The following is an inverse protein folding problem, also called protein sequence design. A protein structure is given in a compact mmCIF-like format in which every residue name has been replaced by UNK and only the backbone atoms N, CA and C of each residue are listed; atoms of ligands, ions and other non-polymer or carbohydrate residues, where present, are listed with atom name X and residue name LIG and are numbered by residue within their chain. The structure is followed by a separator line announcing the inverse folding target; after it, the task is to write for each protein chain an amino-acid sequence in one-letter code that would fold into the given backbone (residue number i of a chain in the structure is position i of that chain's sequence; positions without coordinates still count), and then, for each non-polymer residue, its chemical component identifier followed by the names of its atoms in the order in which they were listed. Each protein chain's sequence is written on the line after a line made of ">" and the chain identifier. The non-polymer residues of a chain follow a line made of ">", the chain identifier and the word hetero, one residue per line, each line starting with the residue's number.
data_IF_086342790435
#
_entry.id   IF_086342790435
#
_cell.length_a   1.000
_cell.length_b   1.000
_cell.length_c   1.000
_cell.angle_alpha   90.00
_cell.angle_beta   90.00
_cell.angle_gamma   90.00
#
_symmetry.space_group_name_H-M   'P 1'
#
loop_
_entity.id
_entity.type
_entity.pdbx_description
1 polymer ?
#
# COMPACT_ATOMS: atom_id res chain seq x y z
N UNK A 1 -9.79 26.38 12.74
CA UNK A 1 -8.69 25.34 13.14
C UNK A 1 -9.51 23.96 11.89
N UNK A 2 -9.31 23.77 10.58
CA UNK A 2 -9.79 22.63 9.64
C UNK A 2 -9.28 21.43 10.56
N UNK A 3 -10.54 20.47 11.02
CA UNK A 3 -10.35 19.28 11.27
C UNK A 3 -9.62 18.48 10.36
N UNK A 4 -8.62 17.61 10.78
CA UNK A 4 -8.12 16.16 10.29
C UNK A 4 -9.27 15.08 10.76
N UNK A 5 -9.16 14.10 10.16
CA UNK A 5 -9.45 12.76 10.54
C UNK A 5 -8.82 11.84 10.40
N UNK A 6 -8.28 10.80 11.26
CA UNK A 6 -7.05 9.95 10.61
C UNK A 6 -7.94 8.22 11.45
N UNK A 7 -7.57 7.34 11.04
CA UNK A 7 -7.95 6.27 10.91
C UNK A 7 -7.06 5.01 10.34
N UNK A 8 -6.93 3.64 11.70
CA UNK A 8 -5.89 2.97 11.49
C UNK A 8 -6.53 2.03 9.89
N UNK A 9 -5.82 1.74 9.09
CA UNK A 9 -6.51 0.36 8.14
C UNK A 9 -6.26 -0.78 8.19
N UNK A 10 -6.86 -1.78 8.13
CA UNK A 10 -6.91 -3.29 8.69
C UNK A 10 -5.19 -4.23 8.14
N UNK A 11 -5.06 -3.65 6.48
CA UNK A 11 -3.60 -4.17 6.32
C UNK A 11 -2.52 -3.15 6.77
N UNK A 12 -2.62 -2.67 7.41
CA UNK A 12 -1.45 -1.41 8.12
C UNK A 12 -1.82 0.08 6.87
N UNK A 13 -0.96 0.63 7.38
CA UNK A 13 -1.03 2.04 7.27
C UNK A 13 -2.39 2.72 8.32
N UNK A 14 -2.33 4.25 7.86
CA UNK A 14 -2.81 5.13 8.47
C UNK A 14 -3.99 6.06 7.35
N UNK A 15 -5.29 5.85 7.35
CA UNK A 15 -5.97 6.76 6.30
C UNK A 15 -5.87 8.24 7.27
N UNK A 16 -5.36 9.09 6.77
CA UNK A 16 -5.56 10.42 7.12
C UNK A 16 -6.59 11.49 6.07
N UNK A 17 -7.48 12.15 6.32
CA UNK A 17 -8.44 13.09 5.45
C UNK A 17 -8.30 14.49 6.54
N UNK A 18 -8.47 14.90 5.06
CA UNK A 18 -8.68 16.83 5.58
C UNK A 18 -9.65 17.75 4.38
N UNK A 19 -10.09 18.40 4.93
CA UNK A 19 -11.45 18.82 3.88
C UNK A 19 -11.47 18.84 2.42
N UNK A 20 -10.37 19.06 2.15
CA UNK A 20 -9.53 19.25 0.64
C UNK A 20 -8.64 17.53 -0.14
N UNK A 21 -8.34 17.36 0.86
CA UNK A 21 -7.43 15.90 0.31
C UNK A 21 -7.56 14.68 1.12
N UNK A 22 -6.70 13.92 1.12
CA UNK A 22 -6.60 12.40 1.41
C UNK A 22 -5.62 11.62 1.27
N UNK A 23 -5.11 10.90 2.10
CA UNK A 23 -3.71 10.09 1.64
C UNK A 23 -3.80 8.46 2.60
N UNK A 24 -3.33 7.52 2.00
CA UNK A 24 -3.15 6.94 3.34
C UNK A 24 -1.46 6.32 3.44
N UNK A 25 -0.77 6.77 4.99
CA UNK A 25 0.38 6.69 5.26
C UNK A 25 0.45 5.52 5.84
N UNK A 26 1.79 5.02 5.34
CA UNK A 26 2.78 3.61 6.06
C UNK A 26 3.51 4.04 6.64
N UNK A 27 3.80 3.42 7.56
CA UNK A 27 5.53 3.69 8.37
C UNK A 27 5.86 2.61 8.71
N UNK A 28 6.90 1.66 7.84
CA UNK A 28 8.09 1.25 7.52
C UNK A 28 9.32 1.26 8.91
N UNK A 29 9.35 0.39 10.54
CA UNK A 29 10.29 0.51 11.30
C UNK A 29 11.51 0.20 10.21
N UNK A 30 12.55 1.00 10.60
CA UNK A 30 14.07 0.95 10.74
C UNK A 30 14.63 -0.79 11.48
N UNK A 31 15.13 -1.48 10.69
CA UNK A 31 15.83 -3.00 11.71
C UNK A 31 16.29 -2.76 12.77
N UNK A 32 16.83 -1.57 13.64
CA UNK A 32 17.62 -1.36 14.60
C UNK A 32 17.59 -0.20 15.79
N UNK A 33 16.45 0.46 15.09
CA UNK A 33 16.21 1.83 16.06
C UNK A 33 16.84 3.01 15.62
N UNK A 34 18.41 2.44 14.98
CA UNK A 34 19.45 3.60 14.88
C UNK A 34 19.17 4.42 13.30
N UNK A 35 18.66 4.10 12.37
CA UNK A 35 18.26 4.47 11.30
C UNK A 35 16.37 4.43 11.56
N UNK A 36 15.90 6.05 10.62
CA UNK A 36 15.00 6.42 11.06
C UNK A 36 14.05 5.63 9.92
N UNK A 37 12.59 5.58 10.54
CA UNK A 37 12.01 4.38 9.46
C UNK A 37 11.48 5.33 8.18
N UNK A 38 11.05 4.33 7.35
CA UNK A 38 10.47 4.41 6.26
C UNK A 38 9.50 5.54 6.16
N UNK A 39 8.69 6.26 5.57
CA UNK A 39 7.21 6.74 5.78
C UNK A 39 6.78 6.48 4.05
N UNK A 40 5.97 6.30 3.80
CA UNK A 40 4.98 5.81 2.23
C UNK A 40 3.87 6.34 2.20
N UNK A 41 3.50 7.32 1.46
CA UNK A 41 2.73 8.19 1.67
C UNK A 41 1.51 8.07 0.16
N UNK A 42 0.43 7.23 0.18
CA UNK A 42 0.00 7.15 -1.35
C UNK A 42 -1.29 8.28 -1.38
N UNK A 43 -1.39 9.46 -2.27
CA UNK A 43 -1.88 10.24 -2.34
C UNK A 43 -3.44 9.51 -2.76
N UNK A 44 -4.54 10.35 -2.17
CA UNK A 44 -5.81 9.63 -2.31
C UNK A 44 -6.44 9.60 -4.06
N UNK A 45 -5.42 10.92 -5.10
CA UNK A 45 -6.14 11.01 -6.23
C UNK A 45 -4.78 9.77 -7.12
N UNK A 46 -4.35 8.79 -6.57
CA UNK A 46 -4.07 7.64 -7.14
C UNK A 46 -4.16 6.34 -6.73
N UNK A 47 -5.04 5.83 -5.62
CA UNK A 47 -5.42 5.01 -4.83
C UNK A 47 -6.07 3.96 -5.87
N UNK A 48 -7.00 4.60 -6.41
CA UNK A 48 -6.99 3.49 -8.12
C UNK A 48 -5.91 3.11 -8.65
N UNK A 49 -4.90 3.97 -9.02
CA UNK A 49 -4.02 3.32 -9.93
C UNK A 49 -2.93 2.37 -8.97
N UNK A 50 -3.16 2.67 -7.52
CA UNK A 50 -2.46 1.92 -6.53
C UNK A 50 -3.09 -0.01 -6.74
N UNK A 51 -4.69 0.30 -6.89
CA UNK A 51 -5.42 -0.90 -6.74
C UNK A 51 -4.91 -1.59 -8.08
N UNK A 52 -4.67 -0.94 -9.07
CA UNK A 52 -4.65 -1.69 -10.19
C UNK A 52 -3.41 -2.24 -10.27
N UNK A 53 -2.00 -1.62 -10.06
CA UNK A 53 -1.10 -1.73 -9.73
C UNK A 53 -0.56 -3.20 -8.73
N UNK A 54 -1.75 -3.06 -7.60
CA UNK A 54 -1.67 -4.14 -6.31
C UNK A 54 -2.28 -5.85 -7.34
N UNK A 55 -3.16 -5.37 -8.13
CA UNK A 55 -3.34 -6.80 -8.93
C UNK A 55 -2.38 -6.75 -9.90
N UNK A 56 -2.01 -5.97 -11.10
CA UNK A 56 -1.48 -6.33 -12.13
C UNK A 56 0.51 -6.91 -11.30
N UNK A 57 0.75 -6.57 -10.87
CA UNK A 57 1.91 -6.85 -9.77
C UNK A 57 1.82 -7.81 -9.58
N UNK A 58 0.90 -8.69 -9.17
CA UNK A 58 0.46 -9.82 -8.29
C UNK A 58 0.27 -10.90 -9.41
N UNK A 59 -0.32 -10.82 -10.30
CA UNK A 59 0.08 -11.38 -11.66
C UNK A 59 1.21 -11.97 -12.27
N UNK A 60 1.93 -10.75 -12.26
CA UNK A 60 3.62 -10.86 -12.95
C UNK A 60 3.82 -11.65 -11.59
N UNK A 61 3.84 -11.34 -9.99
CA UNK A 61 5.10 -12.09 -9.14
C UNK A 61 4.48 -13.63 -9.07
N UNK A 62 3.03 -14.22 -9.19
CA UNK A 62 2.90 -15.34 -9.76
C UNK A 62 3.82 -16.13 -10.90
N UNK A 63 3.58 -15.04 -12.28
CA UNK A 63 4.25 -16.21 -13.32
C UNK A 63 5.99 -16.00 -13.12
N UNK A 64 6.15 -14.64 -12.58
CA UNK A 64 7.81 -15.13 -12.06
C UNK A 64 8.18 -16.16 -11.12
N UNK A 65 7.33 -16.39 -9.79
CA UNK A 65 7.65 -17.79 -9.20
C UNK A 65 7.28 -18.88 -9.81
N UNK A 66 6.73 -19.23 -10.85
CA UNK A 66 6.54 -20.56 -11.73
C UNK A 66 8.34 -20.72 -12.38
N UNK A 67 8.73 -19.41 -12.77
CA UNK A 67 9.58 -19.44 -13.74
C UNK A 67 11.29 -19.62 -13.24
N UNK A 68 11.78 -18.83 -12.08
CA UNK A 68 12.09 -19.16 -11.28
C UNK A 68 12.41 -20.27 -10.60
N UNK A 69 13.99 -21.21 -10.91
CA UNK A 69 14.13 -22.06 -9.81
C UNK A 69 14.25 -22.07 -8.33
N UNK A 70 13.50 -23.20 -7.60
CA UNK A 70 13.58 -23.17 -6.24
C UNK A 70 14.85 -22.91 -5.44
N UNK A 71 14.81 -22.05 -4.51
CA UNK A 71 16.45 -21.23 -4.02
C UNK A 71 16.44 -20.19 -4.89
N UNK A 72 16.07 -20.27 -5.86
CA UNK A 72 16.52 -18.62 -6.80
C UNK A 72 16.12 -17.68 -6.11
N UNK A 73 16.87 -16.32 -6.15
CA UNK A 73 16.31 -14.91 -6.06
C UNK A 73 16.22 -14.02 -7.65
N UNK A 74 15.46 -13.50 -7.19
CA UNK A 74 14.50 -12.05 -8.26
C UNK A 74 14.32 -11.13 -7.84
N UNK A 75 14.16 -10.20 -8.52
CA UNK A 75 14.25 -8.87 -8.16
C UNK A 75 13.64 -8.18 -9.78
N UNK A 76 12.49 -7.41 -9.52
CA UNK A 76 12.07 -6.72 -10.57
C UNK A 76 11.50 -5.45 -9.98
N UNK A 77 11.14 -4.65 -10.92
CA UNK A 77 9.94 -3.12 -10.86
C UNK A 77 8.83 -3.35 -10.90
N UNK A 78 8.13 -3.01 -10.37
CA UNK A 78 6.32 -3.00 -10.53
C UNK A 78 6.01 -1.81 -10.90
N UNK A 79 5.24 -1.58 -11.42
CA UNK A 79 4.05 -0.53 -11.37
C UNK A 79 4.05 0.43 -10.15
N UNK A 80 3.66 1.55 -10.31
CA UNK A 80 3.77 2.80 -8.84
C UNK A 80 5.02 2.79 -7.51
N UNK A 81 6.07 2.54 -8.48
CA UNK A 81 7.56 2.14 -7.25
C UNK A 81 7.34 0.85 -6.33
N UNK A 82 6.18 -0.35 -6.70
CA UNK A 82 6.81 -1.21 -5.82
C UNK A 82 7.86 -1.86 -6.37
N UNK A 83 7.92 -2.80 -5.83
CA UNK A 83 8.66 -3.84 -6.71
C UNK A 83 8.43 -5.26 -6.11
N UNK A 84 9.04 -6.33 -7.04
CA UNK A 84 8.13 -7.58 -7.33
C UNK A 84 9.31 -8.74 -6.85
N UNK A 85 9.42 -9.64 -5.64
CA UNK A 85 10.91 -10.27 -5.18
C UNK A 85 9.94 -11.91 -5.31
N UNK A 86 11.26 -12.19 -5.26
CA UNK A 86 11.23 -14.12 -5.65
C UNK A 86 12.56 -14.40 -4.53
N UNK A 87 12.51 -15.21 -3.02
CA UNK A 87 13.47 -15.43 -2.62
C UNK A 87 12.77 -14.35 -0.85
N UNK A 88 14.65 -13.37 -0.91
CA UNK A 88 14.54 -12.74 0.18
C UNK A 88 12.73 -11.52 0.14
N UNK A 89 12.38 -11.15 1.21
CA UNK A 89 10.83 -10.11 1.34
C UNK A 89 9.92 -10.82 0.02
N UNK A 90 10.04 -12.27 -0.56
CA UNK A 90 9.22 -12.97 -1.21
C UNK A 90 7.57 -12.18 -1.44
N UNK A 91 7.55 -11.77 -2.67
CA UNK A 91 6.12 -11.28 -2.55
C UNK A 91 6.10 -9.75 -3.35
N UNK A 92 4.55 -9.11 -3.78
CA UNK A 92 5.06 -7.67 -4.35
C UNK A 92 4.73 -6.46 -3.30
N UNK A 93 5.90 -6.02 -2.98
CA UNK A 93 6.06 -5.09 -1.85
C UNK A 93 5.51 -3.45 -2.18
N UNK A 94 5.05 -2.75 -1.34
CA UNK A 94 5.06 -1.48 -1.25
C UNK A 94 5.84 -0.77 -1.82
N UNK A 95 6.84 -1.08 -1.44
CA UNK A 95 7.93 -0.21 -0.97
C UNK A 95 9.42 -1.17 -0.96
N UNK A 96 10.49 -1.25 -1.56
CA UNK A 96 11.94 -1.92 -1.61
C UNK A 96 11.58 -3.46 -1.09
N UNK A 97 11.73 -3.63 0.22
CA UNK A 97 11.39 -4.99 1.01
C UNK A 97 10.48 -4.77 1.80
N UNK A 98 9.38 -3.28 1.97
CA UNK A 98 8.50 -3.18 2.85
C UNK A 98 7.00 -3.66 2.35
N UNK A 99 6.14 -4.22 3.38
CA UNK A 99 4.96 -5.28 3.07
C UNK A 99 4.48 -5.98 1.97
N UNK A 100 5.63 -7.34 1.88
CA UNK A 100 5.41 -8.20 1.21
C UNK A 100 4.19 -9.08 0.83
N UNK A 101 3.36 -8.70 -0.01
CA UNK A 101 2.27 -9.33 -0.67
C UNK A 101 2.72 -10.95 -0.75
N UNK A 102 2.30 -11.85 -0.89
CA UNK A 102 2.77 -13.73 -1.26
C UNK A 102 1.60 -14.27 -1.91
N UNK A 103 0.41 -13.99 -1.17
CA UNK A 103 -0.77 -14.61 -1.03
C UNK A 103 -2.14 -14.21 -1.42
N UNK A 104 -3.17 -14.93 -2.25
CA UNK A 104 -4.19 -14.69 -3.04
C UNK A 104 -4.63 -13.88 -1.83
N UNK A 105 -5.64 -14.51 -1.04
CA UNK A 105 -5.79 -13.74 0.19
C UNK A 105 -5.38 -12.55 0.55
N UNK A 106 -4.14 -12.13 0.53
CA UNK A 106 -3.72 -10.88 0.93
C UNK A 106 -4.13 -9.78 0.07
N UNK A 107 -3.22 -10.04 -0.76
CA UNK A 107 -3.54 -9.34 -2.09
C UNK A 107 -4.88 -8.66 -2.18
N UNK A 108 -5.89 -9.62 -2.22
CA UNK A 108 -7.80 -9.15 -1.97
C UNK A 108 -7.93 -8.20 -1.10
N UNK A 109 -7.00 -8.91 0.32
CA UNK A 109 -7.10 -7.74 1.52
C UNK A 109 -7.14 -6.71 1.69
N UNK A 110 -6.04 -6.21 0.83
CA UNK A 110 -5.05 -5.05 0.66
C UNK A 110 -5.96 -4.05 -0.30
N UNK A 111 -6.48 -4.90 -1.60
CA UNK A 111 -7.26 -4.16 -2.42
C UNK A 111 -8.81 -3.67 -1.57
N UNK A 112 -9.38 -4.67 -0.96
CA UNK A 112 -10.35 -4.21 -0.43
C UNK A 112 -10.32 -3.50 0.82
N UNK A 113 -9.56 -2.80 1.24
CA UNK A 113 -8.88 -1.89 2.35
C UNK A 113 -8.84 -0.65 1.76
N UNK A 114 -8.04 -0.66 0.50
CA UNK A 114 -7.48 0.51 -0.40
C UNK A 114 -9.14 0.81 -0.87
N UNK A 115 -10.09 0.14 -1.33
CA UNK A 115 -11.41 0.40 -1.81
C UNK A 115 -12.28 0.96 -0.82
N UNK A 116 -12.33 0.39 1.01
CA UNK A 116 -12.68 1.00 1.93
C UNK A 116 -12.11 2.64 2.07
N UNK A 117 -10.87 2.81 2.13
CA UNK A 117 -10.10 4.02 2.06
C UNK A 117 -10.99 4.89 1.74
N UNK A 118 -11.02 4.87 0.56
CA UNK A 118 -11.65 5.83 -0.51
C UNK A 118 -12.91 6.47 -0.48
N UNK A 119 -13.88 5.28 -0.33
CA UNK A 119 -15.18 5.03 0.17
C UNK A 119 -15.44 6.43 1.53
N UNK A 120 -14.56 5.84 2.35
CA UNK A 120 -14.32 6.46 3.97
C UNK A 120 -14.13 7.66 3.73
N UNK A 121 -13.55 7.80 3.17
CA UNK A 121 -12.53 9.38 2.90
C UNK A 121 -13.12 10.39 2.50
N UNK A 122 -13.69 10.01 0.91
CA UNK A 122 -14.99 10.85 0.63
C UNK A 122 -16.17 11.29 1.65
N UNK A 123 -16.70 10.18 2.32
CA UNK A 123 -17.65 10.95 3.29
C UNK A 123 -17.40 11.59 4.14
N UNK A 124 -16.35 11.46 4.91
CA UNK A 124 -15.33 11.97 5.76
C UNK A 124 -14.61 13.97 5.07
N UNK A 125 -14.53 13.79 4.09
CA UNK A 125 -14.32 15.07 3.29
C UNK A 125 -15.47 16.01 3.50
N UNK A 126 -16.80 15.31 2.67
CA UNK A 126 -17.82 15.78 2.84
C UNK A 126 -18.51 16.79 4.94
N UNK A 127 -18.38 15.60 5.30
CA UNK A 127 -18.62 16.10 6.45
C UNK A 127 -17.17 17.27 7.00
N UNK A 128 -16.26 16.79 6.89
CA UNK A 128 -15.18 17.85 6.93
C UNK A 128 -15.21 19.27 6.43
N UNK A 129 -15.96 19.39 5.41
CA UNK A 129 -16.50 20.38 4.37
C UNK A 129 -17.52 21.31 4.83
N UNK A 130 -18.70 20.54 5.02
CA UNK A 130 -20.19 20.97 5.38
C UNK A 130 -19.78 21.69 7.21
N UNK A 131 -18.59 21.51 7.85
CA UNK A 131 -18.45 21.83 8.70
C UNK A 131 -17.80 23.32 8.64
N UNK A 132 -17.36 23.99 7.73
CA UNK A 132 -17.26 25.18 7.06
C UNK A 132 -18.02 26.84 7.75
#
# INVERSE_FOLDING_TARGET
>A
MVGTYSEKLKTGGELIVSAISWNIRYYFSGLDRRYNGTFVTLEGKEINKYIDAWADNFEKYLKLKETVPSGGEFQTAGSMNMTIRIGFAEGVCLRSYHMPIHTRGKIVEVISDYEYARDRAMKMMEMLSGLK
#
